data_IF_615489050580
#
_entry.id   IF_615489050580
#
_cell.length_a   1.000
_cell.length_b   1.000
_cell.length_c   1.000
_cell.angle_alpha   90.00
_cell.angle_beta   90.00
_cell.angle_gamma   90.00
#
_symmetry.space_group_name_H-M   'P 1'
#
loop_
_entity.id
_entity.type
_entity.pdbx_description
1 polymer ?
#
# COMPACT_ATOMS: atom_id res chain seq x y z
N UNK A 1 22.37 17.29 15.89
CA UNK A 1 22.77 15.77 16.54
C UNK A 1 21.82 15.56 17.82
N UNK A 2 21.36 16.79 18.84
CA UNK A 2 20.18 16.62 19.58
C UNK A 2 19.19 16.21 18.81
N UNK A 3 18.88 16.95 18.03
CA UNK A 3 17.20 16.78 17.14
C UNK A 3 17.03 15.51 16.60
N UNK A 4 18.19 14.71 16.16
CA UNK A 4 18.49 13.38 15.35
C UNK A 4 17.91 12.11 16.80
N UNK A 5 18.54 12.50 17.59
CA UNK A 5 18.05 11.76 18.72
C UNK A 5 16.80 11.78 19.43
N UNK A 6 16.22 12.89 19.17
CA UNK A 6 14.96 13.04 19.76
C UNK A 6 14.11 12.24 18.67
N UNK A 7 13.85 12.26 17.24
CA UNK A 7 13.27 11.69 16.46
C UNK A 7 13.96 10.42 16.58
N UNK A 8 14.86 10.16 17.01
CA UNK A 8 14.34 8.26 16.76
C UNK A 8 14.01 7.78 18.23
N UNK A 9 14.04 8.85 19.42
CA UNK A 9 13.66 8.08 20.40
C UNK A 9 11.91 8.20 20.17
N UNK A 10 11.79 9.21 19.27
CA UNK A 10 9.92 9.08 18.79
C UNK A 10 9.89 7.68 17.82
N UNK A 11 10.69 7.47 16.60
CA UNK A 11 10.48 6.43 16.19
C UNK A 11 10.66 5.44 17.05
N UNK A 12 11.22 4.68 18.04
CA UNK A 12 11.27 3.41 18.90
C UNK A 12 10.16 3.85 19.54
N UNK A 13 9.46 4.73 20.25
CA UNK A 13 8.33 4.87 20.53
C UNK A 13 6.98 4.23 19.75
N UNK A 14 7.01 5.05 18.26
CA UNK A 14 6.25 4.27 17.68
C UNK A 14 6.14 3.05 16.99
N UNK A 15 6.91 2.70 17.06
CA UNK A 15 7.66 1.28 16.60
C UNK A 15 6.65 0.08 17.89
N UNK A 16 7.04 0.67 18.77
CA UNK A 16 6.79 -0.01 20.20
C UNK A 16 5.25 -0.33 19.95
N UNK A 17 4.42 0.95 19.75
CA UNK A 17 3.33 1.03 19.35
C UNK A 17 2.54 -0.14 18.37
N UNK A 18 2.93 0.19 17.19
CA UNK A 18 2.94 -0.89 16.01
C UNK A 18 3.35 -2.41 16.53
N UNK A 19 3.96 -2.74 17.35
CA UNK A 19 4.37 -4.21 17.28
C UNK A 19 3.46 -4.47 19.02
N UNK A 20 2.36 -3.84 19.62
CA UNK A 20 1.79 -3.87 20.52
C UNK A 20 0.42 -3.88 19.75
N UNK A 21 0.34 -2.92 18.83
CA UNK A 21 -1.38 -3.15 17.93
C UNK A 21 -1.13 -4.10 17.27
N UNK A 22 0.10 -4.95 16.56
CA UNK A 22 0.29 -5.94 15.55
C UNK A 22 -0.32 -7.06 16.72
N UNK A 23 0.11 -7.26 17.65
CA UNK A 23 0.19 -8.33 18.79
C UNK A 23 -1.73 -7.93 19.17
N UNK A 24 -1.93 -7.25 19.57
CA UNK A 24 -3.21 -7.01 19.47
C UNK A 24 -4.40 -7.52 19.01
N UNK A 25 -4.08 -7.08 17.48
CA UNK A 25 -4.84 -7.45 16.65
C UNK A 25 -4.91 -9.34 16.30
N UNK A 26 -3.68 -9.83 16.90
CA UNK A 26 -3.76 -11.32 16.79
C UNK A 26 -3.03 -11.41 15.32
N UNK A 27 -2.05 -10.53 14.88
CA UNK A 27 -1.54 -10.69 13.40
C UNK A 27 -0.10 -11.21 13.33
N UNK A 28 0.25 -11.85 14.86
CA UNK A 28 1.41 -12.65 14.86
C UNK A 28 1.45 -14.31 14.83
N UNK A 29 -0.08 -14.10 14.99
CA UNK A 29 -0.42 -15.75 14.98
C UNK A 29 -0.63 -15.92 13.98
N UNK A 30 -1.31 -15.73 12.42
CA UNK A 30 -1.07 -15.49 11.31
C UNK A 30 0.05 -16.80 10.84
N UNK A 31 -0.13 -18.08 10.00
CA UNK A 31 1.12 -19.41 9.92
C UNK A 31 1.40 -18.46 8.68
N UNK A 32 0.69 -17.62 7.87
CA UNK A 32 1.04 -17.13 6.86
C UNK A 32 1.34 -15.05 6.60
N UNK A 33 1.71 -15.09 5.39
CA UNK A 33 1.68 -13.79 5.35
C UNK A 33 3.67 -13.06 5.60
N UNK A 34 3.66 -11.88 4.93
CA UNK A 34 5.11 -10.95 5.26
C UNK A 34 5.37 -10.41 6.38
N UNK A 35 6.04 -10.52 7.19
CA UNK A 35 6.48 -9.82 8.17
C UNK A 35 7.23 -8.14 8.04
N UNK A 36 5.85 -7.27 7.44
CA UNK A 36 6.21 -6.17 6.99
C UNK A 36 6.45 -4.84 7.86
N UNK A 37 6.15 -5.22 9.20
CA UNK A 37 5.72 -3.91 10.45
C UNK A 37 7.52 -2.68 9.80
N UNK A 38 8.10 -3.75 9.94
CA UNK A 38 9.42 -2.74 9.93
C UNK A 38 9.74 -1.98 9.00
N UNK A 39 9.91 -2.43 7.76
CA UNK A 39 9.61 -1.98 6.33
C UNK A 39 9.10 -0.79 6.20
N UNK A 40 7.50 -1.34 6.27
CA UNK A 40 6.27 -0.25 6.10
C UNK A 40 6.76 1.04 6.75
N UNK A 41 7.50 0.83 8.44
CA UNK A 41 7.34 1.83 9.01
C UNK A 41 8.56 2.77 8.27
N UNK A 42 9.90 2.37 8.21
CA UNK A 42 11.15 2.64 7.71
C UNK A 42 10.50 3.84 6.24
N UNK A 43 9.99 3.00 5.75
CA UNK A 43 9.64 3.73 4.33
C UNK A 43 8.80 4.66 4.45
N UNK A 44 7.68 5.03 5.25
CA UNK A 44 6.43 5.81 6.49
C UNK A 44 7.88 6.94 6.65
N UNK A 45 8.73 6.75 7.28
CA UNK A 45 9.63 8.35 8.02
C UNK A 45 10.42 8.46 6.97
N UNK A 46 10.88 8.13 5.35
CA UNK A 46 11.26 8.92 4.63
C UNK A 46 10.16 9.48 3.92
N UNK A 47 9.25 9.20 3.74
CA UNK A 47 8.00 9.68 3.18
C UNK A 47 7.30 11.31 3.77
N UNK A 48 7.54 10.94 5.43
CA UNK A 48 6.60 11.83 6.12
C UNK A 48 7.68 12.50 7.58
N UNK A 49 8.55 13.37 6.84
CA UNK A 49 10.15 12.94 7.80
C UNK A 49 10.10 14.35 8.99
N UNK A 50 9.08 14.95 9.09
CA UNK A 50 8.76 15.69 10.45
C UNK A 50 7.85 14.76 11.91
N UNK A 51 9.34 14.23 12.36
CA UNK A 51 9.74 13.19 13.55
C UNK A 51 8.23 14.13 14.27
N UNK A 52 8.31 15.35 14.62
CA UNK A 52 7.31 15.83 16.10
C UNK A 52 6.13 16.06 15.97
N UNK A 53 5.44 16.38 14.57
CA UNK A 53 4.14 16.66 14.50
C UNK A 53 3.31 15.60 13.51
N UNK A 54 4.21 14.06 13.33
CA UNK A 54 3.21 13.44 11.51
C UNK A 54 3.23 12.35 12.53
N UNK A 55 3.26 11.91 14.37
CA UNK A 55 3.10 10.76 14.71
C UNK A 55 1.98 9.53 14.02
N UNK A 56 0.47 10.77 14.07
CA UNK A 56 -0.74 9.78 13.62
C UNK A 56 -0.42 9.91 12.04
N UNK A 57 0.23 10.19 11.26
CA UNK A 57 0.98 10.13 9.65
C UNK A 57 1.38 8.81 9.50
N UNK A 58 2.33 8.71 9.84
CA UNK A 58 3.32 7.17 10.10
C UNK A 58 2.47 6.12 10.80
N UNK A 59 1.76 6.28 12.11
CA UNK A 59 1.19 5.31 12.22
C UNK A 59 0.01 4.49 11.48
N UNK A 60 -0.68 5.48 10.57
CA UNK A 60 -1.69 5.66 9.79
C UNK A 60 -1.81 4.48 8.55
N UNK A 61 -0.40 5.09 7.68
CA UNK A 61 0.48 4.70 6.60
C UNK A 61 0.74 3.32 7.15
N UNK A 62 1.29 3.00 8.08
CA UNK A 62 2.38 1.37 8.29
C UNK A 62 1.20 0.60 8.63
N UNK A 63 0.06 0.71 9.78
CA UNK A 63 -0.93 -0.08 10.08
C UNK A 63 -1.79 -0.39 8.69
N UNK A 64 -2.29 0.78 7.88
CA UNK A 64 -2.97 0.39 6.35
C UNK A 64 -1.86 -0.30 5.32
N UNK A 65 -0.49 -0.46 5.42
CA UNK A 65 -0.02 -1.05 4.27
C UNK A 65 0.34 -2.37 5.34
N UNK A 66 0.61 -2.33 6.19
CA UNK A 66 0.44 -3.93 6.86
C UNK A 66 -0.74 -4.36 6.49
N UNK A 67 -1.76 -4.31 6.71
CA UNK A 67 -3.12 -4.78 6.39
C UNK A 67 -3.28 -5.11 5.07
N UNK A 68 -2.75 -4.24 4.29
CA UNK A 68 -2.99 -4.54 2.74
C UNK A 68 -2.20 -5.45 2.43
N UNK A 69 -0.97 -5.69 3.11
CA UNK A 69 0.12 -6.76 2.50
C UNK A 69 -0.42 -8.31 3.01
N UNK A 70 -0.90 -8.55 4.38
CA UNK A 70 -1.65 -9.34 5.25
C UNK A 70 -3.06 -10.07 4.37
N UNK A 71 -3.38 -8.91 4.05
CA UNK A 71 -4.88 -9.68 3.13
C UNK A 71 -4.33 -10.12 1.91
N UNK A 72 -3.53 -9.16 0.89
CA UNK A 72 -2.57 -9.42 -0.31
C UNK A 72 -2.23 -11.27 -0.33
N UNK A 73 -1.44 -11.28 0.46
CA UNK A 73 -0.88 -12.63 1.37
C UNK A 73 -1.99 -13.58 1.08
N UNK A 74 -3.10 -13.29 2.06
CA UNK A 74 -4.13 -13.99 2.42
C UNK A 74 -4.98 -14.32 0.81
N UNK A 75 -4.78 -13.29 -0.10
CA UNK A 75 -5.20 -13.40 -1.80
C UNK A 75 -4.66 -14.52 -2.30
N UNK A 76 -3.32 -14.32 -2.11
CA UNK A 76 -2.24 -14.56 -3.62
C UNK A 76 -1.89 -16.32 -2.89
N UNK A 77 -1.86 -16.63 -1.22
CA UNK A 77 -1.22 -17.74 -0.92
C UNK A 77 -2.07 -18.27 0.23
N UNK A 78 -2.78 -17.41 0.94
CA UNK A 78 -3.22 -17.99 2.11
C UNK A 78 -4.47 -18.53 2.44
N UNK A 79 -5.47 -18.27 1.96
CA UNK A 79 -6.51 -18.50 1.99
C UNK A 79 -7.23 -19.05 0.96
N UNK A 80 -8.26 -19.77 1.05
CA UNK A 80 -9.73 -20.19 -0.17
C UNK A 80 -9.40 -19.13 -1.02
N UNK A 81 -10.15 -19.64 -2.03
CA UNK A 81 -11.30 -18.14 -3.06
C UNK A 81 -12.92 -17.68 -1.82
N UNK A 82 -13.20 -19.27 -1.74
CA UNK A 82 -14.36 -18.85 -0.85
C UNK A 82 -14.23 -17.83 0.47
N UNK A 83 -13.19 -17.92 0.83
CA UNK A 83 -12.61 -17.44 2.34
C UNK A 83 -12.41 -15.67 2.29
N UNK A 84 -11.50 -15.02 0.76
CA UNK A 84 -10.81 -14.56 0.15
C UNK A 84 -11.71 -13.46 0.10
N UNK A 85 -13.41 -14.01 -0.36
CA UNK A 85 -14.40 -13.64 -1.16
C UNK A 85 -15.45 -13.21 0.27
N UNK A 86 -15.43 -14.32 1.44
CA UNK A 86 -15.94 -13.54 2.13
C UNK A 86 -15.10 -12.18 3.51
N UNK A 87 -14.28 -12.36 3.36
CA UNK A 87 -13.50 -10.76 3.63
C UNK A 87 -14.38 -9.55 2.51
N UNK A 88 -14.25 -9.96 1.13
CA UNK A 88 -14.56 -8.45 0.71
C UNK A 88 -16.25 -8.76 1.22
N UNK A 89 -16.79 -9.21 1.37
CA UNK A 89 -18.53 -9.27 1.79
C UNK A 89 -18.28 -8.56 3.48
N UNK A 90 -17.66 -9.03 3.82
CA UNK A 90 -17.65 -8.56 5.72
C UNK A 90 -16.98 -6.95 5.12
N UNK A 91 -16.08 -6.74 4.72
CA UNK A 91 -16.00 -5.23 4.02
C UNK A 91 -17.03 -4.60 3.90
N UNK A 92 -17.63 -4.97 2.86
CA UNK A 92 -18.89 -4.42 2.27
C UNK A 92 -19.95 -4.21 3.36
N UNK A 93 -20.15 -5.55 3.96
CA UNK A 93 -21.48 -4.84 5.21
C UNK A 93 -21.18 -4.10 6.54
N UNK A 94 -19.67 -3.68 6.57
CA UNK A 94 -18.85 -2.94 7.70
C UNK A 94 -19.19 -3.54 9.15
N UNK A 95 -19.71 -5.00 9.67
CA UNK A 95 -19.97 -5.20 10.87
C UNK A 95 -19.35 -6.56 11.29
N UNK A 96 -19.08 -6.20 12.47
CA UNK A 96 -18.30 -7.16 13.46
C UNK A 96 -20.10 -8.46 13.32
N UNK A 97 -19.21 -9.64 13.11
CA UNK A 97 -20.31 -10.78 13.02
C UNK A 97 -19.80 -11.67 14.61
N UNK A 98 -20.95 -12.82 14.65
CA UNK A 98 -20.30 -13.93 16.02
C UNK A 98 -19.30 -14.36 15.14
N UNK A 99 -18.60 -15.35 16.18
CA UNK A 99 -17.39 -15.89 15.96
C UNK A 99 -17.20 -16.96 14.49
N UNK A 100 -18.90 -18.09 14.82
CA UNK A 100 -19.13 -18.84 14.07
C UNK A 100 -19.05 -18.36 12.52
N UNK A 101 -19.86 -17.13 12.53
CA UNK A 101 -20.03 -16.99 11.08
C UNK A 101 -18.71 -16.26 10.07
N UNK A 102 -17.63 -16.37 10.71
CA UNK A 102 -16.49 -15.81 9.81
C UNK A 102 -15.84 -16.87 9.10
N UNK A 103 -16.39 -17.92 9.23
CA UNK A 103 -16.04 -19.60 9.22
C UNK A 103 -14.26 -20.47 9.02
N UNK A 104 -13.57 -19.08 9.16
CA UNK A 104 -12.19 -19.72 9.25
C UNK A 104 -11.75 -18.25 10.22
N UNK A 105 -10.21 -18.69 10.75
CA UNK A 105 -9.80 -17.71 12.05
C UNK A 105 -8.94 -16.74 11.43
N UNK A 106 -8.61 -16.93 10.34
CA UNK A 106 -7.95 -15.96 9.55
C UNK A 106 -8.80 -15.34 9.07
N UNK A 107 -9.79 -15.83 8.41
CA UNK A 107 -10.70 -14.51 8.16
C UNK A 107 -11.73 -13.21 9.47
N UNK A 108 -11.84 -14.19 10.57
CA UNK A 108 -12.00 -13.09 11.73
C UNK A 108 -11.19 -12.51 11.70
N UNK A 109 -9.78 -12.89 12.05
CA UNK A 109 -8.54 -12.24 12.25
C UNK A 109 -8.11 -10.93 11.34
N UNK A 110 -7.92 -11.49 10.04
CA UNK A 110 -8.15 -10.06 8.98
C UNK A 110 -8.89 -8.96 9.19
N UNK A 111 -10.16 -9.58 8.81
CA UNK A 111 -11.81 -8.70 8.99
C UNK A 111 -11.48 -7.91 10.61
N UNK A 112 -11.45 -8.36 11.64
CA UNK A 112 -11.63 -7.53 12.96
C UNK A 112 -10.17 -6.63 13.33
N UNK A 113 -9.37 -7.07 12.79
CA UNK A 113 -7.61 -6.16 12.89
C UNK A 113 -8.24 -5.44 11.88
N UNK A 114 -8.41 -5.44 10.74
CA UNK A 114 -8.81 -3.97 9.71
C UNK A 114 -10.44 -3.57 10.41
N UNK A 115 -11.19 -3.61 10.41
CA UNK A 115 -12.27 -3.20 11.24
C UNK A 115 -11.87 -2.08 12.13
N UNK A 116 -11.48 -2.97 13.33
CA UNK A 116 -10.91 -1.81 14.36
C UNK A 116 -9.60 -0.84 14.13
N UNK A 117 -8.76 -1.44 13.71
CA UNK A 117 -8.12 0.01 12.98
C UNK A 117 -8.68 0.89 11.95
N UNK A 118 -9.38 0.74 10.96
CA UNK A 118 -10.09 2.01 10.69
C UNK A 118 -11.31 3.06 11.28
N UNK A 119 -11.87 1.92 12.59
CA UNK A 119 -12.68 2.70 13.19
C UNK A 119 -11.84 3.73 14.39
N UNK A 120 -10.47 3.11 14.80
CA UNK A 120 -9.79 4.07 15.39
C UNK A 120 -9.25 5.08 14.57
N UNK A 121 -8.76 4.94 13.14
CA UNK A 121 -8.61 6.14 12.17
C UNK A 121 -9.56 7.10 12.32
N UNK A 122 -10.75 6.59 12.33
CA UNK A 122 -11.77 7.06 11.75
C UNK A 122 -12.31 8.52 13.03
N UNK A 123 -11.84 7.94 14.46
CA UNK A 123 -12.49 8.49 15.40
C UNK A 123 -10.76 9.75 15.16
N UNK A 124 -9.64 9.34 15.72
CA UNK A 124 -8.30 10.53 15.04
C UNK A 124 -9.00 11.02 14.10
N UNK A 125 -9.53 10.71 13.17
CA UNK A 125 -9.70 12.12 11.99
C UNK A 125 -10.93 12.44 12.14
N UNK A 126 -11.31 12.49 12.58
CA UNK A 126 -12.66 13.52 13.57
C UNK A 126 -11.96 14.65 14.43
N UNK A 127 -11.25 14.58 15.35
CA UNK A 127 -10.26 15.05 16.31
C UNK A 127 -9.35 16.07 15.16
N UNK A 128 -8.84 15.24 14.42
CA UNK A 128 -7.26 16.48 13.18
C UNK A 128 -8.11 17.12 12.44
N UNK A 129 -8.99 16.34 11.17
CA UNK A 129 -9.95 16.76 10.49
C UNK A 129 -11.22 17.64 11.05
N UNK A 130 -11.93 17.37 12.09
CA UNK A 130 -12.88 18.06 12.40
C UNK A 130 -14.20 17.15 11.44
N UNK A 131 -14.31 16.25 10.75
CA UNK A 131 -15.16 15.59 10.11
C UNK A 131 -14.75 14.50 10.18
N UNK A 132 -15.51 13.05 9.66
CA UNK A 132 -15.67 11.64 9.79
C UNK A 132 -15.05 11.24 7.95
N UNK A 133 -14.42 10.79 8.38
CA UNK A 133 -14.01 9.98 6.72
C UNK A 133 -13.96 8.07 6.76
N UNK A 134 -14.83 7.97 7.53
CA UNK A 134 -15.00 6.31 8.23
C UNK A 134 -15.62 5.93 6.88
N UNK A 135 -16.54 6.28 6.39
CA UNK A 135 -17.06 6.06 5.13
C UNK A 135 -16.04 5.58 3.55
N UNK A 136 -15.29 7.10 3.29
CA UNK A 136 -14.48 7.14 2.29
C UNK A 136 -13.77 6.35 2.82
N UNK A 137 -12.52 5.99 3.87
CA UNK A 137 -12.00 4.65 4.18
C UNK A 137 -12.47 3.54 3.64
N UNK A 138 -13.74 2.87 4.00
CA UNK A 138 -14.10 1.74 4.27
C UNK A 138 -13.90 1.44 2.49
N UNK A 139 -14.67 2.53 1.87
CA UNK A 139 -14.68 2.35 0.36
C UNK A 139 -13.59 2.00 -0.72
N UNK A 140 -12.31 3.13 0.13
CA UNK A 140 -11.13 2.46 -0.59
C UNK A 140 -10.81 1.12 -0.13
N UNK A 141 -11.08 0.53 0.68
CA UNK A 141 -10.68 -1.17 1.43
C UNK A 141 -12.08 -1.85 -0.16
N UNK A 142 -12.99 -1.25 0.00
CA UNK A 142 -13.98 -2.47 -1.04
C UNK A 142 -13.48 -2.14 -2.54
N UNK A 143 -12.30 -1.22 -2.79
CA UNK A 143 -11.99 -0.88 -4.41
C UNK A 143 -10.82 -1.92 -3.73
N UNK A 144 -9.86 -1.77 -3.17
CA UNK A 144 -8.74 -2.69 -3.04
C UNK A 144 -8.89 -4.16 -3.37
N UNK A 145 -10.01 -4.68 -2.36
CA UNK A 145 -10.59 -6.38 -2.16
C UNK A 145 -11.30 -6.40 -3.55
N UNK A 146 -11.67 -5.38 -4.37
CA UNK A 146 -12.12 -5.78 -5.67
C UNK A 146 -11.37 -5.94 -6.86
N UNK A 147 -10.53 -5.15 -6.47
CA UNK A 147 -9.27 -5.54 -7.34
C UNK A 147 -8.43 -6.73 -7.41
N UNK A 148 -8.56 -7.61 -5.79
CA UNK A 148 -7.49 -8.62 -5.65
C UNK A 148 -8.62 -9.60 -6.11
N UNK A 149 -9.68 -9.47 -5.88
CA UNK A 149 -11.02 -10.80 -6.48
C UNK A 149 -10.69 -10.91 -8.33
N UNK A 150 -10.51 -9.66 -8.79
CA UNK A 150 -9.91 -9.44 -10.29
C UNK A 150 -8.74 -10.10 -10.64
N UNK A 151 -7.73 -10.05 -10.16
CA UNK A 151 -6.55 -10.80 -9.99
C UNK A 151 -7.00 -12.07 -9.97
N UNK A 152 -7.48 -12.25 -8.34
CA UNK A 152 -7.48 -14.02 -8.13
C UNK A 152 -8.25 -14.31 -8.96
N UNK A 153 -9.56 -13.97 -9.52
CA UNK A 153 -10.03 -14.75 -10.81
C UNK A 153 -9.29 -14.97 -11.78
N UNK A 154 -8.80 -13.74 -12.21
CA UNK A 154 -8.20 -13.87 -13.69
C UNK A 154 -7.14 -15.25 -13.01
N UNK A 155 -6.22 -15.10 -12.64
CA UNK A 155 -5.16 -16.21 -12.32
C UNK A 155 -5.64 -17.36 -11.84
N UNK A 156 -6.97 -17.87 -11.64
CA UNK A 156 -7.42 -18.98 -11.24
C UNK A 156 -7.71 -20.01 -12.52
N UNK A 157 -8.42 -19.12 -13.36
CA UNK A 157 -9.22 -19.56 -14.57
C UNK A 157 -8.30 -19.41 -15.89
N UNK A 158 -7.22 -19.16 -15.28
CA UNK A 158 -5.98 -19.20 -16.35
C UNK A 158 -5.90 -18.35 -17.73
N UNK A 159 -6.97 -16.86 -17.67
CA UNK A 159 -7.29 -16.07 -18.27
C UNK A 159 -6.06 -15.06 -18.95
N UNK A 160 -5.75 -15.30 -19.93
CA UNK A 160 -4.46 -14.57 -21.22
C UNK A 160 -5.32 -13.23 -20.57
N UNK A 161 -4.23 -11.75 -20.30
CA UNK A 161 -4.20 -11.17 -20.48
C UNK A 161 -3.50 -9.70 -20.78
N UNK A 162 -4.12 -8.96 -21.94
CA UNK A 162 -3.29 -8.18 -22.43
C UNK A 162 -2.81 -7.26 -21.38
N UNK A 163 -1.53 -6.33 -21.55
CA UNK A 163 -0.97 -5.29 -20.66
C UNK A 163 -1.93 -4.36 -20.55
N UNK A 164 -3.02 -3.56 -21.67
CA UNK A 164 -3.77 -2.28 -21.19
C UNK A 164 -4.66 -3.62 -19.82
N UNK A 165 -5.24 -4.38 -20.17
CA UNK A 165 -6.29 -4.93 -19.11
C UNK A 165 -5.30 -5.15 -17.80
N UNK A 166 -4.43 -5.60 -17.95
CA UNK A 166 -3.39 -6.19 -16.23
C UNK A 166 -3.55 -4.59 -15.82
N UNK A 167 -3.28 -3.61 -16.27
CA UNK A 167 -2.98 -2.30 -15.95
C UNK A 167 -4.05 -1.29 -15.79
N UNK A 168 -5.17 -1.96 -15.75
CA UNK A 168 -6.54 -0.83 -15.87
C UNK A 168 -6.84 -1.55 -14.29
N UNK A 169 -6.42 -2.84 -13.78
CA UNK A 169 -6.73 -3.35 -12.07
C UNK A 169 -5.70 -2.90 -11.44
N UNK A 170 -4.48 -3.19 -11.81
CA UNK A 170 -3.09 -3.41 -11.19
C UNK A 170 -2.58 -2.44 -10.36
N UNK A 171 -3.05 -1.34 -10.94
CA UNK A 171 -2.65 -0.09 -9.94
C UNK A 171 -3.80 -0.13 -8.85
N UNK A 172 -4.71 -0.25 -8.53
CA UNK A 172 -5.28 -0.64 -7.80
C UNK A 172 -5.10 -1.55 -6.67
N UNK A 173 -4.62 -2.81 -7.06
CA UNK A 173 -4.23 -3.82 -6.02
C UNK A 173 -2.94 -3.77 -5.14
N UNK A 174 -1.89 -2.81 -6.31
CA UNK A 174 -0.78 -2.56 -5.46
C UNK A 174 -0.75 -1.38 -3.87
N UNK A 175 -2.43 -1.18 -4.12
CA UNK A 175 -3.01 0.08 -2.91
C UNK A 175 -2.03 1.14 -2.33
N UNK A 176 -1.01 1.50 -2.78
CA UNK A 176 -0.63 2.72 -3.28
C UNK A 176 -1.74 3.80 -2.69
N UNK A 177 -2.87 4.11 -3.43
CA UNK A 177 -3.48 5.21 -3.43
C UNK A 177 -4.63 4.66 -1.59
N UNK A 178 -5.30 3.95 -1.33
CA UNK A 178 -5.81 3.80 0.28
C UNK A 178 -4.23 4.62 0.89
N UNK A 179 -2.87 3.92 1.36
CA UNK A 179 -1.82 3.75 1.76
C UNK A 179 -2.08 5.43 2.13
N UNK A 180 -1.76 6.13 0.99
CA UNK A 180 -0.87 7.47 0.70
C UNK A 180 -2.43 8.46 1.14
N UNK A 181 -4.04 8.37 0.82
CA UNK A 181 -4.69 8.86 1.25
C UNK A 181 -5.28 8.25 2.49
N UNK A 182 -5.14 7.60 3.42
CA UNK A 182 -5.53 7.50 4.69
C UNK A 182 -3.82 8.32 5.82
N UNK A 183 -2.75 7.97 5.19
CA UNK A 183 -1.72 9.12 5.77
C UNK A 183 -2.31 10.47 5.60
N UNK A 184 -2.65 11.20 4.60
CA UNK A 184 -2.70 12.45 4.40
C UNK A 184 -3.98 12.93 5.26
N UNK A 185 -4.84 12.51 5.74
CA UNK A 185 -5.60 12.85 6.77
C UNK A 185 -4.81 13.30 8.05
N UNK A 186 -3.49 12.78 8.31
CA UNK A 186 -2.94 13.41 9.71
C UNK A 186 -1.41 14.43 9.28
N UNK A 187 -1.36 15.06 8.11
CA UNK A 187 -0.65 15.60 8.26
C UNK A 187 -0.29 17.09 8.24
N UNK A 188 -1.76 17.18 9.34
CA UNK A 188 -1.46 18.77 9.22
C UNK A 188 -2.38 19.43 8.78
N UNK A 189 -3.17 19.19 7.61
CA UNK A 189 -3.37 19.86 6.66
C UNK A 189 -5.18 19.58 6.05
N UNK A 190 -6.01 20.32 6.75
CA UNK A 190 -7.40 20.24 6.76
C UNK A 190 -7.54 20.12 4.87
N UNK A 191 -8.78 19.05 4.89
CA UNK A 191 -8.93 18.22 3.38
C UNK A 191 -10.17 18.30 3.17
N UNK A 192 -10.61 18.68 2.66
CA UNK A 192 -11.86 18.35 2.26
C UNK A 192 -12.40 16.95 1.16
N UNK A 193 -13.89 17.18 0.94
CA UNK A 193 -14.43 15.95 0.02
C UNK A 193 -14.15 16.44 -1.47
N UNK A 194 -14.36 17.61 -1.46
CA UNK A 194 -13.54 18.19 -3.03
C UNK A 194 -12.64 17.74 -3.20
N UNK A 195 -11.15 18.02 -2.54
CA UNK A 195 -10.13 17.84 -2.86
C UNK A 195 -10.14 16.19 -2.67
N UNK A 196 -10.19 15.69 -1.89
CA UNK A 196 -10.04 13.97 -2.42
C UNK A 196 -10.72 13.48 -3.29
N UNK A 197 -11.84 14.03 -3.99
CA UNK A 197 -12.62 13.71 -5.25
C UNK A 197 -12.44 14.26 -5.85
N UNK A 198 -11.21 15.21 -6.40
CA UNK A 198 -10.63 15.71 -6.95
C UNK A 198 -9.98 14.88 -8.52
N UNK A 199 -10.27 15.43 -9.65
CA UNK A 199 -9.40 14.49 -11.07
C UNK A 199 -7.47 14.65 -10.47
N UNK A 200 -7.15 15.66 -10.01
CA UNK A 200 -6.05 16.19 -9.35
C UNK A 200 -5.34 15.33 -8.43
N UNK A 201 -6.54 14.68 -7.73
CA UNK A 201 -5.75 13.66 -6.34
C UNK A 201 -6.14 12.28 -6.76
N UNK A 202 -7.02 11.96 -7.67
CA UNK A 202 -7.53 10.76 -8.62
C UNK A 202 -6.13 10.50 -9.54
N UNK A 203 -5.50 11.18 -10.24
CA UNK A 203 -4.51 11.22 -11.06
C UNK A 203 -3.13 11.08 -10.59
N UNK A 204 -2.83 11.86 -9.32
CA UNK A 204 -1.50 11.93 -8.46
C UNK A 204 -1.88 10.39 -7.65
N UNK A 205 -2.91 9.60 -7.07
CA UNK A 205 -2.82 8.42 -6.63
C UNK A 205 -2.67 7.60 -8.28
N UNK A 206 -3.43 7.94 -9.23
CA UNK A 206 -2.98 6.79 -10.27
C UNK A 206 -2.03 6.74 -10.38
N UNK A 207 -1.06 7.38 -10.84
CA UNK A 207 0.64 8.07 -11.44
C UNK A 207 1.67 7.18 -10.18
N UNK A 208 1.35 7.40 -9.05
CA UNK A 208 1.62 7.04 -8.10
C UNK A 208 1.65 5.34 -8.02
N UNK A 209 0.89 5.07 -8.10
CA UNK A 209 0.18 3.24 -7.78
C UNK A 209 0.90 2.55 -8.96
N UNK A 210 0.74 3.33 -10.42
CA UNK A 210 1.03 2.63 -11.55
C UNK A 210 3.18 2.62 -11.23
N UNK A 211 3.36 3.86 -10.81
CA UNK A 211 4.69 3.67 -11.12
C UNK A 211 5.44 2.37 -9.73
N UNK A 212 4.70 2.66 -8.61
CA UNK A 212 4.68 1.43 -7.71
C UNK A 212 5.09 -0.43 -8.09
N UNK A 213 3.56 -0.16 -8.84
CA UNK A 213 2.85 -1.97 -9.42
C UNK A 213 4.64 -2.29 -10.74
N UNK A 214 4.67 -0.85 -11.31
CA UNK A 214 5.42 -1.57 -12.38
C UNK A 214 6.97 -1.68 -11.74
N UNK A 215 7.25 -0.75 -10.98
CA UNK A 215 8.53 -1.32 -10.23
C UNK A 215 8.83 -2.67 -9.44
N UNK A 216 7.71 -3.11 -9.14
CA UNK A 216 7.19 -4.05 -8.15
C UNK A 216 7.52 -5.54 -9.04
N UNK A 217 6.82 -5.14 -10.40
CA UNK A 217 6.48 -6.60 -11.07
C UNK A 217 7.77 -6.65 -11.84
N UNK A 218 8.65 -5.62 -11.68
CA UNK A 218 9.95 -5.72 -12.42
C UNK A 218 10.69 -6.66 -11.77
N UNK A 219 10.65 -6.04 -10.50
CA UNK A 219 12.20 -6.29 -9.07
C UNK A 219 11.21 -8.03 -8.78
N UNK A 220 10.10 -8.38 -8.71
CA UNK A 220 9.55 -9.51 -8.12
C UNK A 220 9.75 -10.75 -9.44
N UNK A 221 10.00 -10.36 -10.60
CA UNK A 221 9.64 -11.38 -11.79
C UNK A 221 10.56 -12.83 -11.23
N UNK A 222 11.79 -12.59 -11.04
CA UNK A 222 12.33 -13.92 -11.34
C UNK A 222 11.57 -14.80 -10.12
N UNK A 223 11.60 -14.25 -8.93
CA UNK A 223 10.57 -15.04 -7.77
C UNK A 223 9.44 -15.86 -8.21
N UNK A 224 8.52 -14.63 -8.96
CA UNK A 224 7.27 -15.33 -9.63
C UNK A 224 7.28 -15.67 -10.71
N UNK A 225 8.30 -15.88 -11.44
CA UNK A 225 8.29 -16.80 -12.80
C UNK A 225 7.79 -18.19 -12.19
N UNK A 226 8.51 -18.95 -10.84
CA UNK A 226 8.28 -19.94 -10.82
C UNK A 226 6.45 -20.00 -10.31
N UNK A 227 5.82 -19.63 -9.64
CA UNK A 227 4.34 -19.29 -8.91
C UNK A 227 3.54 -19.16 -10.21
N UNK A 228 3.52 -18.35 -11.03
CA UNK A 228 2.62 -18.45 -12.54
C UNK A 228 1.65 -17.16 -11.95
N UNK A 229 2.43 -16.02 -11.03
CA UNK A 229 1.39 -15.02 -10.82
C UNK A 229 1.10 -14.43 -12.37
N UNK A 230 0.64 -13.56 -12.38
CA UNK A 230 0.42 -12.54 -13.60
C UNK A 230 1.32 -11.60 -13.59
N UNK A 231 1.76 -10.85 -13.98
CA UNK A 231 2.61 -9.53 -13.64
C UNK A 231 2.97 -9.08 -14.96
N UNK A 232 3.54 -7.82 -14.78
CA UNK A 232 3.55 -7.15 -16.35
C UNK A 232 4.80 -7.70 -17.24
N UNK A 233 5.53 -8.15 -16.66
CA UNK A 233 7.02 -8.64 -17.20
C UNK A 233 6.13 -9.97 -18.18
N UNK A 234 5.84 -11.11 -17.43
CA UNK A 234 5.30 -11.99 -17.40
C UNK A 234 4.43 -11.93 -19.17
N UNK A 235 3.12 -11.10 -19.31
CA UNK A 235 2.22 -10.89 -20.20
C UNK A 235 3.10 -10.17 -21.76
N UNK A 236 4.62 -9.17 -21.05
CA UNK A 236 4.57 -8.62 -22.58
C UNK A 236 6.20 -9.37 -23.35
N UNK A 237 6.32 -10.84 -22.30
CA UNK A 237 6.85 -11.51 -22.83
C UNK A 237 6.23 -12.97 -23.74
N UNK A 238 5.14 -13.08 -23.21
CA UNK A 238 3.97 -13.76 -23.79
C UNK A 238 3.31 -12.92 -24.67
N UNK A 239 3.38 -11.77 -25.28
CA UNK A 239 2.32 -11.08 -26.11
C UNK A 239 2.94 -11.27 -27.86
N UNK A 240 3.56 -12.39 -27.65
CA UNK A 240 3.77 -12.64 -29.44
C UNK A 240 4.39 -11.69 -30.24
N UNK A 241 5.29 -10.40 -29.70
CA UNK A 241 6.41 -9.79 -30.50
C UNK A 241 7.79 -10.54 -30.11
N UNK A 242 7.33 -11.48 -29.54
CA UNK A 242 9.39 -12.23 -29.24
C UNK A 242 10.33 -11.20 -28.63
N UNK A 243 10.05 -10.41 -27.79
CA UNK A 243 10.38 -9.29 -26.71
C UNK A 243 11.33 -9.86 -26.25
N UNK A 244 12.48 -10.12 -25.68
CA UNK A 244 13.35 -10.09 -24.47
C UNK A 244 12.71 -9.64 -22.96
N UNK A 245 13.45 -10.22 -22.20
CA UNK A 245 13.74 -9.91 -21.20
C UNK A 245 14.28 -8.46 -20.83
N UNK A 246 15.38 -8.02 -21.38
CA UNK A 246 15.92 -6.92 -21.39
C UNK A 246 15.18 -5.54 -21.95
N UNK A 247 14.41 -5.62 -23.13
CA UNK A 247 13.49 -4.70 -23.83
C UNK A 247 12.34 -5.11 -23.17
N UNK A 248 11.66 -5.67 -22.73
CA UNK A 248 10.64 -5.82 -21.96
C UNK A 248 10.72 -4.39 -20.28
N UNK A 249 12.07 -4.90 -19.64
CA UNK A 249 12.22 -4.09 -18.84
C UNK A 249 12.65 -2.54 -19.13
N UNK A 250 13.25 -2.68 -20.83
CA UNK A 250 13.13 -0.78 -20.84
C UNK A 250 12.32 -0.57 -21.23
N UNK A 251 11.25 -1.32 -21.71
CA UNK A 251 9.95 -0.61 -22.08
C UNK A 251 8.99 -0.57 -20.59
N UNK A 252 8.89 -0.83 -19.85
CA UNK A 252 7.99 -0.76 -18.35
C UNK A 252 9.21 0.37 -17.98
N UNK A 253 9.97 0.15 -17.98
CA UNK A 253 10.90 1.62 -17.83
C UNK A 253 10.59 2.95 -17.84
N UNK A 254 10.60 3.03 -19.85
CA UNK A 254 10.10 4.31 -20.09
C UNK A 254 8.34 4.30 -19.93
N UNK A 255 7.95 3.69 -19.38
CA UNK A 255 6.32 4.00 -18.83
C UNK A 255 6.35 4.44 -17.64
N UNK A 256 7.54 3.85 -16.90
CA UNK A 256 7.11 4.19 -15.60
C UNK A 256 7.92 6.04 -15.62
N UNK A 257 9.31 5.78 -16.48
CA UNK A 257 9.48 7.65 -16.49
C UNK A 257 8.27 8.65 -17.06
N UNK A 258 7.79 7.89 -18.12
CA UNK A 258 6.60 8.64 -18.48
C UNK A 258 5.30 9.12 -17.44
N UNK A 259 5.34 8.05 -16.88
CA UNK A 259 4.08 8.58 -15.22
C UNK A 259 5.09 9.42 -14.47
N UNK A 260 6.32 9.31 -13.81
CA UNK A 260 6.88 10.04 -13.17
C UNK A 260 7.18 11.30 -13.69
N UNK A 261 7.23 11.81 -14.92
CA UNK A 261 7.03 13.09 -15.49
C UNK A 261 5.55 13.57 -15.32
N UNK A 262 4.68 12.72 -15.15
CA UNK A 262 3.25 13.63 -15.11
C UNK A 262 2.71 13.67 -13.79
N UNK A 263 3.25 12.90 -13.02
CA UNK A 263 3.55 13.15 -11.44
C UNK A 263 3.90 14.58 -11.18
N UNK A 264 5.23 14.45 -11.60
CA UNK A 264 6.07 15.78 -11.17
C UNK A 264 5.17 17.35 -11.90
N UNK A 265 4.67 17.11 -12.76
CA UNK A 265 3.95 18.28 -13.72
C UNK A 265 2.67 18.72 -12.64
N UNK A 266 2.16 17.51 -12.29
CA UNK A 266 0.82 18.00 -11.36
C UNK A 266 1.63 18.23 -9.69
N UNK A 267 2.57 17.95 -8.89
CA UNK A 267 3.37 18.23 -8.00
C UNK A 267 3.70 19.35 -8.08
N UNK A 268 4.28 19.88 -8.98
CA UNK A 268 4.64 21.55 -9.26
C UNK A 268 3.53 22.56 -9.68
N UNK A 269 2.66 22.01 -10.69
CA UNK A 269 1.31 23.22 -10.65
C UNK A 269 1.38 24.25 -9.71
N UNK A 270 1.19 25.61 -10.05
CA UNK A 270 0.99 26.36 -9.24
C UNK A 270 -0.99 26.68 -9.21
N UNK A 271 -1.62 27.07 -8.62
CA UNK A 271 -2.85 27.44 -8.12
C UNK A 271 -3.66 26.40 -8.38
N UNK A 272 -3.86 25.05 -7.27
CA UNK A 272 -4.46 23.72 -7.97
C UNK A 272 -5.05 23.96 -6.45
N UNK A 273 -6.02 22.99 -6.49
CA UNK A 273 -7.11 22.31 -5.29
C UNK A 273 -6.66 21.76 -4.45
N UNK A 274 -5.15 20.80 -4.79
CA UNK A 274 -4.58 19.81 -3.64
C UNK A 274 -3.32 20.67 -3.19
N UNK A 275 -3.37 21.08 -1.93
CA UNK A 275 -2.38 21.40 -1.15
C UNK A 275 -0.94 20.73 -1.37
N UNK A 276 0.48 22.10 -1.55
CA UNK A 276 1.31 21.21 -1.34
C UNK A 276 1.89 20.76 -0.44
N UNK A 277 1.93 20.35 0.39
CA UNK A 277 2.13 19.00 1.34
C UNK A 277 1.67 18.02 0.70
N UNK A 278 0.38 17.71 0.26
CA UNK A 278 -0.11 16.57 0.06
C UNK A 278 0.36 15.95 -0.86
N UNK A 279 0.91 17.15 -2.18
CA UNK A 279 1.28 16.54 -3.29
C UNK A 279 2.89 16.24 -2.90
N UNK A 280 3.51 16.73 -2.48
CA UNK A 280 4.84 16.16 -1.97
C UNK A 280 4.87 14.67 -1.30
N UNK A 281 3.89 14.01 -0.46
CA UNK A 281 3.58 13.06 -0.01
C UNK A 281 3.28 12.06 -1.07
N UNK A 282 2.40 12.42 -2.02
CA UNK A 282 2.98 11.61 -2.95
C UNK A 282 3.77 11.59 -4.34
N UNK A 283 4.64 12.91 -4.19
CA UNK A 283 6.40 11.97 -4.51
C UNK A 283 7.16 11.78 -3.73
N UNK A 284 7.04 12.20 -2.49
CA UNK A 284 8.07 11.15 -1.83
C UNK A 284 7.69 9.51 -1.08
N UNK A 285 6.19 9.11 -1.72
CA UNK A 285 5.52 8.37 -1.56
C UNK A 285 6.79 7.44 -2.85
N UNK A 286 6.66 8.12 -4.03
CA UNK A 286 6.72 7.63 -5.15
C UNK A 286 8.39 7.20 -5.18
N UNK A 287 9.45 8.12 -4.70
CA UNK A 287 10.70 8.39 -3.89
C UNK A 287 11.03 6.46 -3.55
N UNK A 288 10.56 6.55 -1.80
CA UNK A 288 10.89 5.86 -1.03
C UNK A 288 10.20 4.48 -1.91
N UNK A 289 9.24 3.91 -2.56
CA UNK A 289 8.95 3.09 -3.15
C UNK A 289 10.29 2.73 -4.46
N UNK A 290 10.54 3.71 -4.86
CA UNK A 290 11.58 3.65 -6.23
C UNK A 290 12.99 3.26 -5.20
N UNK A 291 13.09 3.62 -4.18
CA UNK A 291 14.24 3.39 -3.38
C UNK A 291 14.51 1.49 -2.99
N UNK A 292 13.09 1.20 -2.41
CA UNK A 292 13.18 -0.09 -2.05
C UNK A 292 12.71 -1.26 -3.12
N UNK A 293 12.78 -0.45 -4.67
CA UNK A 293 12.98 -1.43 -5.45
C UNK A 293 13.51 -1.04 -6.79
N UNK A 294 14.69 -1.39 -5.41
CA UNK A 294 15.94 -0.26 -6.84
C UNK A 294 15.90 -1.60 -7.44
N UNK A 295 16.27 -2.70 -7.12
CA UNK A 295 17.50 -3.85 -7.56
C UNK A 295 16.92 -5.08 -7.32
N UNK A 296 15.86 -5.17 -6.49
CA UNK A 296 15.29 -6.60 -5.56
C UNK A 296 14.00 -6.20 -5.02
N UNK A 297 13.50 -7.29 -4.44
CA UNK A 297 11.86 -6.77 -3.57
C UNK A 297 12.34 -6.96 -2.34
N UNK A 298 13.10 -5.27 -1.87
CA UNK A 298 13.42 -5.19 -0.40
C UNK A 298 12.21 -5.08 0.53
N UNK A 299 11.55 -4.70 -0.05
CA UNK A 299 9.49 -4.85 0.65
C UNK A 299 9.44 -6.26 0.91
N UNK A 300 9.64 -7.04 0.55
CA UNK A 300 9.52 -8.81 0.88
C UNK A 300 10.19 -8.90 1.82
N UNK A 301 11.89 -8.68 1.22
CA UNK A 301 12.90 -9.16 1.97
C UNK A 301 14.44 -8.19 1.92
N UNK A 302 13.98 -7.53 3.29
CA UNK A 302 15.06 -6.00 3.20
C UNK A 302 16.75 -6.75 3.07
N UNK A 303 17.22 -7.06 2.78
CA UNK A 303 18.35 -7.73 2.92
C UNK A 303 19.85 -6.28 2.28
N UNK A 304 19.56 -5.89 1.87
CA UNK A 304 20.10 -4.47 1.11
C UNK A 304 20.26 -3.36 2.51
N UNK A 305 18.60 -2.95 2.38
CA UNK A 305 18.21 -2.05 3.54
C UNK A 305 18.38 -2.03 5.30
N UNK A 306 18.75 -3.55 5.55
CA UNK A 306 18.93 -3.74 6.80
C UNK A 306 19.47 -2.56 7.49
N UNK A 307 20.50 -2.43 7.42
CA UNK A 307 21.96 -1.29 8.17
C UNK A 307 21.33 0.13 8.09
N UNK A 308 20.18 -0.04 6.40
CA UNK A 308 19.78 1.50 6.69
C UNK A 308 18.70 1.58 7.69
N UNK A 309 17.78 1.04 7.43
CA UNK A 309 16.47 0.96 8.53
C UNK A 309 17.67 1.15 10.04
N UNK A 310 18.56 0.27 10.56
CA UNK A 310 18.77 0.21 12.00
C UNK A 310 19.51 1.56 12.26
N UNK A 311 20.37 1.85 11.13
CA UNK A 311 20.93 3.40 11.10
C UNK A 311 19.99 4.50 11.39
N UNK A 312 18.83 4.86 10.66
CA UNK A 312 18.26 5.84 10.51
C UNK A 312 17.13 5.43 11.52
N UNK A 313 16.13 4.24 12.25
CA UNK A 313 15.61 4.20 13.23
C UNK A 313 16.41 3.48 14.64
N UNK A 314 17.43 3.59 14.86
CA UNK A 314 18.36 3.45 16.11
C UNK A 314 18.02 2.38 16.50
N UNK A 315 17.71 1.34 15.82
CA UNK A 315 17.64 -0.01 16.35
C UNK A 315 18.61 -0.68 16.53
#
# INVERSE_FOLDING_TARGET
>A
MQDFTICQAQYHKELQQLQRWYADCRLDTLKFGRQVVFISYFLVSLVIDDCATSAHARLAFTKTTVLVTLIDDFFDYGGSRKECYHIHELVNEWKLKPIAEYESKEVEILFTALYNTVNELAVLTGVEQGRSIKEFIIGMWVEVLSSFKVELDTWSDGSQQSFDEYMSTSWLSISGKIVILVALQFIGVKLSDEMLMSEECSDLSRHVSIIIRLINDVCSFEERRENKGNNCMSILLADGRGVTEEEAIAEIKEIVENHRRKLMQIVYKKGTILPRRCRDTFMETCKAASYVYTSSDEFTTPQKLKEDMKSFLGL
#
